data_IF_391325350148
#
_entry.id   IF_391325350148
#
_cell.length_a   1.000
_cell.length_b   1.000
_cell.length_c   1.000
_cell.angle_alpha   90.00
_cell.angle_beta   90.00
_cell.angle_gamma   90.00
#
_symmetry.space_group_name_H-M   'P 1'
#
loop_
_entity.id
_entity.type
_entity.pdbx_description
1 polymer ?
#
# COMPACT_ATOMS: atom_id res chain seq x y z
N UNK A 1 32.47 -49.55 61.18
CA UNK A 1 31.35 -47.91 60.58
C UNK A 1 30.22 -48.59 60.24
N UNK A 2 29.15 -48.30 60.95
CA UNK A 2 28.21 -48.89 60.10
C UNK A 2 27.02 -47.69 59.62
N UNK A 3 27.48 -47.79 57.93
CA UNK A 3 26.47 -46.90 57.33
C UNK A 3 25.00 -46.77 57.91
N UNK A 4 24.33 -45.55 58.17
CA UNK A 4 23.39 -45.50 58.50
C UNK A 4 22.16 -45.91 57.28
N UNK A 5 21.22 -46.34 57.54
CA UNK A 5 20.19 -45.84 56.42
C UNK A 5 19.75 -45.18 55.88
N UNK A 6 20.00 -43.79 56.74
CA UNK A 6 19.27 -42.59 55.96
C UNK A 6 20.55 -42.40 55.21
N UNK A 7 21.88 -42.28 55.79
CA UNK A 7 23.20 -42.66 54.77
C UNK A 7 22.94 -43.46 53.45
N UNK A 8 22.32 -44.58 53.43
CA UNK A 8 21.99 -45.25 52.16
C UNK A 8 21.23 -44.63 50.79
N UNK A 9 20.14 -44.46 51.84
CA UNK A 9 18.65 -43.78 51.26
C UNK A 9 19.35 -41.81 50.48
N UNK A 10 20.05 -41.55 50.73
CA UNK A 10 20.67 -40.61 50.42
C UNK A 10 21.35 -40.58 49.30
N UNK A 11 22.08 -41.34 49.09
CA UNK A 11 23.31 -41.79 48.07
C UNK A 11 22.44 -42.05 47.28
N UNK A 12 21.32 -43.34 47.21
CA UNK A 12 20.14 -43.42 46.17
C UNK A 12 19.73 -42.41 45.38
N UNK A 13 18.92 -41.67 46.33
CA UNK A 13 18.59 -41.09 46.24
C UNK A 13 19.53 -39.51 44.94
N UNK A 14 20.68 -39.05 45.64
CA UNK A 14 20.93 -38.46 44.77
C UNK A 14 21.77 -38.84 43.29
N UNK A 15 21.48 -40.74 43.41
CA UNK A 15 22.53 -41.13 42.13
C UNK A 15 21.19 -41.37 40.90
N UNK A 16 20.12 -41.33 41.54
CA UNK A 16 18.85 -41.65 40.85
C UNK A 16 18.27 -40.01 40.32
N UNK A 17 18.86 -38.81 41.25
CA UNK A 17 18.62 -37.38 40.66
C UNK A 17 19.27 -37.00 39.22
N UNK A 18 20.78 -37.49 39.36
CA UNK A 18 21.54 -37.16 38.76
C UNK A 18 21.56 -37.86 37.65
N UNK A 19 21.43 -38.86 37.66
CA UNK A 19 20.74 -39.98 36.43
C UNK A 19 19.46 -39.34 35.44
N UNK A 20 18.49 -38.89 36.30
CA UNK A 20 17.46 -38.11 35.35
C UNK A 20 17.50 -37.07 35.01
N UNK A 21 18.64 -36.31 35.54
CA UNK A 21 18.93 -34.70 34.41
C UNK A 21 19.96 -35.01 34.06
N UNK A 22 20.96 -35.96 33.87
CA UNK A 22 21.72 -36.46 32.40
C UNK A 22 20.97 -36.90 31.32
N UNK A 23 19.83 -37.61 32.04
CA UNK A 23 19.22 -38.20 30.64
C UNK A 23 18.41 -36.93 29.74
N UNK A 24 17.95 -36.16 31.08
CA UNK A 24 17.10 -34.93 30.22
C UNK A 24 17.74 -34.04 29.73
N UNK A 25 19.13 -33.63 30.08
CA UNK A 25 20.27 -33.07 29.15
C UNK A 25 20.32 -33.75 27.94
N UNK A 26 20.61 -35.56 27.75
CA UNK A 26 20.98 -36.26 26.70
C UNK A 26 20.09 -36.19 25.99
N UNK A 27 18.66 -36.62 26.41
CA UNK A 27 17.25 -36.87 25.48
C UNK A 27 16.93 -35.38 24.56
N UNK A 28 16.89 -33.92 25.17
CA UNK A 28 17.12 -32.66 24.73
C UNK A 28 18.15 -32.33 23.79
N UNK A 29 19.27 -32.90 24.06
CA UNK A 29 20.73 -32.89 23.08
C UNK A 29 20.27 -33.84 22.03
N UNK A 30 19.91 -35.27 22.16
CA UNK A 30 19.36 -36.01 20.73
C UNK A 30 18.37 -35.37 19.96
N UNK A 31 17.33 -34.60 20.47
CA UNK A 31 15.70 -34.33 20.15
C UNK A 31 16.39 -32.39 18.86
N UNK A 32 17.78 -31.86 19.70
CA UNK A 32 17.49 -30.67 19.38
C UNK A 32 18.78 -30.81 17.68
N UNK A 33 19.66 -32.18 17.85
CA UNK A 33 20.78 -32.50 16.97
C UNK A 33 20.21 -33.30 15.42
N UNK A 34 18.71 -33.66 15.79
CA UNK A 34 18.10 -34.64 14.87
C UNK A 34 18.22 -34.10 13.40
N UNK A 35 19.07 -34.91 12.95
CA UNK A 35 19.19 -34.43 11.24
C UNK A 35 17.91 -34.38 10.52
N UNK A 36 17.03 -34.90 10.34
CA UNK A 36 15.66 -35.32 9.47
C UNK A 36 14.81 -34.01 10.14
N UNK A 37 15.00 -33.51 11.12
CA UNK A 37 13.84 -32.17 12.01
C UNK A 37 14.56 -30.87 11.11
N UNK A 38 15.98 -30.97 10.88
CA UNK A 38 16.69 -29.58 9.77
C UNK A 38 15.96 -30.09 8.35
N UNK A 39 16.34 -31.53 8.33
CA UNK A 39 16.07 -31.14 6.47
C UNK A 39 14.00 -31.17 5.93
N UNK A 40 13.48 -31.35 7.13
CA UNK A 40 12.01 -31.51 7.20
C UNK A 40 12.22 -30.00 6.85
N UNK A 41 12.02 -28.92 8.09
CA UNK A 41 12.35 -27.66 7.47
C UNK A 41 12.95 -26.87 6.18
N UNK A 42 13.75 -26.98 6.00
CA UNK A 42 14.56 -27.03 4.97
C UNK A 42 13.50 -27.47 3.76
N UNK A 43 13.69 -28.28 3.98
CA UNK A 43 12.13 -28.47 2.69
C UNK A 43 10.99 -27.85 2.53
N UNK A 44 10.26 -27.86 3.86
CA UNK A 44 9.00 -26.90 4.38
C UNK A 44 9.63 -25.52 3.67
N UNK A 45 10.54 -24.76 4.38
CA UNK A 45 10.70 -23.41 4.29
C UNK A 45 10.88 -23.38 2.22
N UNK A 46 11.86 -24.42 1.52
CA UNK A 46 11.48 -24.59 -0.21
C UNK A 46 10.24 -24.56 -0.98
N UNK A 47 9.52 -25.56 0.09
CA UNK A 47 7.88 -25.58 -0.55
C UNK A 47 7.39 -24.57 -0.45
N UNK A 48 7.19 -23.64 0.98
CA UNK A 48 7.00 -22.40 0.76
C UNK A 48 7.50 -21.47 -0.51
N UNK A 49 8.40 -21.00 -0.24
CA UNK A 49 9.14 -20.27 -1.58
C UNK A 49 9.21 -20.49 -2.79
N UNK A 50 8.96 -21.92 -3.07
CA UNK A 50 8.69 -22.19 -4.26
C UNK A 50 7.02 -22.03 -4.79
N UNK A 51 6.14 -22.47 -3.54
CA UNK A 51 5.07 -22.11 -3.80
C UNK A 51 4.43 -20.40 -3.89
N UNK A 52 5.43 -19.41 -2.78
CA UNK A 52 4.73 -18.28 -3.34
C UNK A 52 5.52 -17.71 -4.58
N UNK A 53 6.75 -18.04 -4.91
CA UNK A 53 7.50 -18.25 -6.59
C UNK A 53 5.80 -18.46 -7.53
N UNK A 54 6.03 -19.55 -7.66
CA UNK A 54 4.64 -20.30 -8.29
C UNK A 54 3.03 -19.38 -8.31
N UNK A 55 2.66 -18.86 -7.44
CA UNK A 55 1.83 -17.86 -7.21
C UNK A 55 2.15 -17.07 -7.90
N UNK A 56 3.17 -16.18 -7.43
CA UNK A 56 3.75 -14.84 -8.06
C UNK A 56 3.75 -14.62 -9.98
N UNK A 57 4.48 -16.07 -10.20
CA UNK A 57 4.53 -16.50 -11.59
C UNK A 57 3.10 -16.58 -12.13
N UNK A 58 2.21 -16.86 -11.59
CA UNK A 58 0.91 -17.56 -12.50
C UNK A 58 0.34 -16.02 -12.18
N UNK A 59 0.19 -15.63 -11.35
CA UNK A 59 -0.40 -13.97 -11.11
C UNK A 59 -0.26 -13.02 -12.21
N UNK A 60 1.50 -12.51 -12.42
CA UNK A 60 1.95 -12.37 -13.84
C UNK A 60 1.97 -12.81 -15.02
N UNK A 61 1.47 -13.81 -15.19
CA UNK A 61 1.01 -14.40 -16.38
C UNK A 61 -0.41 -14.30 -17.10
N UNK A 62 -1.12 -14.38 -15.65
CA UNK A 62 -2.59 -13.76 -15.41
C UNK A 62 -2.99 -12.49 -15.87
N UNK A 63 -2.34 -11.77 -15.29
CA UNK A 63 -2.64 -10.35 -15.27
C UNK A 63 -1.94 -9.71 -16.83
N UNK A 64 -0.62 -10.54 -17.27
CA UNK A 64 0.09 -10.23 -18.80
C UNK A 64 -1.01 -10.72 -20.03
N UNK A 65 -1.84 -11.88 -19.51
CA UNK A 65 -3.04 -11.95 -20.47
C UNK A 65 -4.00 -10.91 -20.26
N UNK A 66 -4.61 -10.94 -19.43
CA UNK A 66 -5.82 -9.85 -19.33
C UNK A 66 -5.22 -8.50 -19.78
N UNK A 67 -4.01 -7.60 -19.65
CA UNK A 67 -3.57 -7.00 -20.62
C UNK A 67 -3.41 -6.36 -21.79
N UNK A 68 -3.00 -7.83 -22.72
CA UNK A 68 -3.17 -8.14 -23.76
C UNK A 68 -4.38 -8.04 -24.30
N UNK A 69 -5.27 -9.12 -23.38
CA UNK A 69 -6.93 -9.04 -24.26
C UNK A 69 -7.46 -6.90 -23.98
N UNK A 70 -7.34 -6.46 -22.59
CA UNK A 70 -7.36 -5.14 -23.11
C UNK A 70 -6.65 -4.71 -23.73
N UNK A 71 -5.77 -4.65 -23.88
CA UNK A 71 -4.78 -3.57 -25.45
C UNK A 71 -5.63 -3.79 -26.87
N UNK A 72 -6.34 -5.48 -27.01
CA UNK A 72 -6.79 -5.49 -28.11
C UNK A 72 -8.05 -4.79 -28.28
N UNK A 73 -9.26 -4.66 -26.71
CA UNK A 73 -10.46 -4.04 -26.87
C UNK A 73 -9.77 -2.64 -27.04
N UNK A 74 -8.95 -1.80 -26.11
CA UNK A 74 -8.57 -0.21 -26.70
C UNK A 74 -8.37 0.02 -28.52
N UNK A 75 -7.90 -0.85 -28.90
CA UNK A 75 -7.82 -0.71 -29.68
C UNK A 75 -8.68 -0.52 -30.83
N UNK A 76 -9.83 -1.20 -30.62
CA UNK A 76 -10.66 -1.24 -31.53
C UNK A 76 -12.05 -0.11 -31.08
N UNK A 77 -11.54 0.28 -29.77
CA UNK A 77 -12.54 1.74 -29.90
C UNK A 77 -12.08 2.70 -30.25
N UNK A 78 -13.08 3.63 -30.82
CA UNK A 78 -12.54 5.37 -31.56
C UNK A 78 -12.68 6.21 -30.83
N UNK A 79 -11.14 6.40 -29.96
CA UNK A 79 -11.50 7.50 -29.47
C UNK A 79 -12.01 8.76 -29.77
N UNK A 80 -12.61 9.85 -29.00
CA UNK A 80 -13.95 10.64 -29.14
C UNK A 80 -12.63 11.59 -29.50
N UNK A 81 -12.97 12.51 -30.91
CA UNK A 81 -11.99 13.06 -32.04
C UNK A 81 -12.18 14.72 -31.53
N UNK A 82 -13.15 15.66 -30.65
CA UNK A 82 -13.41 16.84 -30.06
C UNK A 82 -12.96 17.07 -28.90
N UNK A 83 -12.35 18.22 -28.81
CA UNK A 83 -11.27 18.71 -27.36
C UNK A 83 -12.45 18.41 -26.63
N UNK A 84 -13.72 19.07 -26.66
CA UNK A 84 -14.81 18.78 -25.38
C UNK A 84 -15.20 17.29 -25.16
N UNK A 85 -14.83 17.05 -25.96
CA UNK A 85 -15.52 14.49 -25.54
C UNK A 85 -14.37 14.32 -25.26
N UNK A 86 -13.19 14.76 -25.74
CA UNK A 86 -11.86 14.16 -25.03
C UNK A 86 -11.18 14.60 -23.67
N UNK A 87 -11.71 15.74 -23.27
CA UNK A 87 -11.95 16.10 -21.91
C UNK A 87 -12.77 15.44 -21.10
N UNK A 88 -14.03 15.30 -21.24
CA UNK A 88 -15.29 14.42 -20.15
C UNK A 88 -14.73 12.89 -20.74
N UNK A 89 -14.19 12.58 -21.57
CA UNK A 89 -13.67 10.87 -21.88
C UNK A 89 -12.85 10.91 -20.50
N UNK A 90 -11.34 11.58 -20.77
CA UNK A 90 -10.74 11.42 -19.68
C UNK A 90 -10.73 11.59 -18.51
N UNK A 91 -11.82 12.45 -17.94
CA UNK A 91 -12.55 12.97 -16.92
C UNK A 91 -13.13 11.29 -15.96
N UNK A 92 -13.93 10.86 -17.12
CA UNK A 92 -14.82 9.54 -17.30
C UNK A 92 -13.97 8.34 -16.61
N UNK A 93 -12.67 8.08 -17.31
CA UNK A 93 -12.09 7.37 -17.05
C UNK A 93 -11.14 7.25 -15.61
N UNK A 94 -10.54 8.30 -15.66
CA UNK A 94 -9.87 8.53 -14.99
C UNK A 94 -10.47 7.85 -13.39
N UNK A 95 -11.78 8.50 -13.25
CA UNK A 95 -13.12 8.75 -12.26
C UNK A 95 -13.37 7.16 -12.00
N UNK A 96 -13.15 6.27 -13.21
CA UNK A 96 -13.83 4.76 -13.08
C UNK A 96 -12.44 4.34 -12.71
N UNK A 97 -11.36 4.56 -13.17
CA UNK A 97 -9.90 4.10 -12.95
C UNK A 97 -9.77 3.83 -11.40
N UNK A 98 -9.92 5.13 -11.01
CA UNK A 98 -9.20 5.33 -9.49
C UNK A 98 -10.61 4.85 -8.02
N UNK A 99 -11.77 4.41 -8.91
CA UNK A 99 -12.67 3.82 -8.43
C UNK A 99 -12.69 2.22 -8.08
N UNK A 100 -12.03 1.68 -9.21
CA UNK A 100 -11.65 0.74 -9.39
C UNK A 100 -10.19 0.02 -9.11
N UNK A 101 -9.25 0.91 -8.48
CA UNK A 101 -8.16 0.72 -8.12
C UNK A 101 -8.55 0.99 -6.22
N UNK A 102 -9.62 1.23 -5.84
CA UNK A 102 -10.18 1.60 -4.29
C UNK A 102 -10.99 -0.30 -4.33
N UNK A 103 -11.07 -0.64 -5.30
CA UNK A 103 -11.85 -1.92 -4.88
C UNK A 103 -10.63 -2.72 -4.29
N UNK A 104 -9.72 -2.61 -5.08
CA UNK A 104 -8.53 -3.72 -4.74
C UNK A 104 -8.13 -4.89 -6.03
N UNK A 105 -6.89 -5.65 -5.45
CA UNK A 105 -6.06 -6.51 -6.19
C UNK A 105 -6.91 -6.99 -7.33
N UNK A 106 -7.97 -7.13 -7.81
CA UNK A 106 -9.04 -8.36 -8.65
C UNK A 106 -9.47 -7.51 -9.62
N UNK A 107 -9.23 -5.99 -9.18
CA UNK A 107 -9.97 -4.84 -10.33
C UNK A 107 -8.43 -4.03 -10.82
N UNK A 108 -7.13 -3.92 -10.26
CA UNK A 108 -6.36 -3.74 -10.92
C UNK A 108 -5.68 -3.42 -12.10
N UNK A 109 -6.34 -4.55 -12.78
CA UNK A 109 -6.14 -4.65 -14.65
C UNK A 109 -7.13 -3.51 -14.56
N UNK A 110 -8.45 -3.95 -14.63
CA UNK A 110 -9.47 -2.69 -15.32
C UNK A 110 -9.15 -1.65 -14.70
N UNK A 111 -8.71 -1.20 -13.70
CA UNK A 111 -8.10 -0.21 -13.33
C UNK A 111 -6.83 1.12 -14.06
N UNK A 112 -5.96 0.06 -14.46
CA UNK A 112 -4.74 0.16 -15.77
C UNK A 112 -5.21 0.48 -16.91
N UNK A 113 -6.34 -0.28 -17.06
CA UNK A 113 -6.72 0.03 -18.60
C UNK A 113 -7.63 1.51 -19.27
N UNK A 114 -8.32 1.61 -17.48
CA UNK A 114 -8.88 3.06 -17.91
C UNK A 114 -8.01 4.13 -17.75
N UNK A 115 -6.74 4.20 -16.62
CA UNK A 115 -5.79 5.19 -16.66
C UNK A 115 -4.55 4.91 -18.06
N UNK A 116 -4.85 4.06 -18.72
CA UNK A 116 -4.00 3.76 -20.40
C UNK A 116 -5.32 4.72 -21.14
N UNK A 117 -6.32 4.35 -21.39
CA UNK A 117 -7.64 5.04 -22.31
C UNK A 117 -7.25 6.86 -22.17
N UNK A 118 -7.28 6.72 -20.57
CA UNK A 118 -7.17 7.98 -20.30
C UNK A 118 -5.81 8.87 -20.61
N UNK A 119 -4.31 8.40 -20.87
CA UNK A 119 -3.14 8.23 -21.30
C UNK A 119 -3.08 8.91 -23.10
N UNK A 120 -4.30 8.10 -23.65
CA UNK A 120 -4.47 8.20 -25.37
C UNK A 120 -4.90 9.16 -25.71
N UNK A 121 -5.54 9.81 -24.77
CA UNK A 121 -6.28 11.38 -25.34
C UNK A 121 -5.98 12.87 -24.53
N UNK A 122 -4.70 12.47 -23.68
CA UNK A 122 -4.39 13.43 -23.09
C UNK A 122 -2.93 13.89 -24.01
N UNK A 123 -3.03 15.36 -23.90
CA UNK A 123 -1.89 16.03 -24.99
C UNK A 123 -0.40 15.66 -24.52
N UNK A 124 -0.11 15.15 -23.50
CA UNK A 124 1.23 15.45 -22.81
C UNK A 124 1.16 14.50 -21.75
N UNK A 125 1.27 13.03 -22.58
CA UNK A 125 0.73 11.71 -21.87
C UNK A 125 2.22 11.55 -20.61
N UNK A 126 3.74 12.02 -20.88
CA UNK A 126 4.44 12.07 -19.89
C UNK A 126 4.22 12.57 -18.76
N UNK A 127 3.96 13.94 -18.44
CA UNK A 127 3.71 14.78 -17.11
C UNK A 127 2.19 13.72 -16.66
N UNK A 128 1.53 13.29 -17.52
CA UNK A 128 0.01 12.41 -16.74
C UNK A 128 0.44 11.03 -16.46
N UNK A 129 1.72 10.82 -16.73
CA UNK A 129 2.41 9.55 -15.84
C UNK A 129 2.99 10.01 -14.86
N UNK A 130 3.89 10.86 -14.91
CA UNK A 130 4.76 11.22 -13.87
C UNK A 130 3.51 11.80 -12.52
N UNK A 131 1.96 11.98 -12.95
CA UNK A 131 1.21 12.36 -11.69
C UNK A 131 0.62 10.88 -11.24
N UNK A 132 0.04 10.36 -11.99
CA UNK A 132 -0.37 8.89 -11.87
C UNK A 132 0.91 8.07 -10.70
N UNK A 133 2.21 8.62 -11.25
CA UNK A 133 2.99 7.71 -10.24
C UNK A 133 3.56 8.30 -9.25
N UNK A 134 2.64 9.55 -8.44
CA UNK A 134 2.34 9.69 -7.04
C UNK A 134 0.84 9.80 -6.90
N UNK A 135 0.13 9.55 -7.66
CA UNK A 135 -1.27 9.60 -6.84
C UNK A 135 -1.91 8.27 -6.70
N UNK A 136 -1.08 7.09 -7.92
CA UNK A 136 -2.35 5.94 -8.20
C UNK A 136 -1.37 5.21 -7.12
N UNK A 137 -2.28 3.50 -6.80
CA UNK A 137 -1.52 2.81 -5.93
C UNK A 137 0.19 1.83 -6.90
N UNK A 138 0.79 1.91 -5.91
CA UNK A 138 1.75 1.05 -7.13
C UNK A 138 1.65 -0.15 -7.72
N UNK A 139 0.95 -1.05 -7.71
CA UNK A 139 0.40 -2.00 -7.71
C UNK A 139 -0.20 -1.91 -10.02
N UNK A 140 -1.19 -0.73 -8.99
CA UNK A 140 -1.98 -0.83 -10.75
C UNK A 140 -0.65 0.50 -11.77
N UNK A 141 -0.04 1.07 -10.85
CA UNK A 141 1.11 2.07 -11.56
C UNK A 141 2.14 0.64 -12.88
N UNK A 142 1.97 0.10 -12.09
CA UNK A 142 3.31 -1.19 -12.85
C UNK A 142 2.52 -1.95 -13.49
N UNK A 143 1.44 -1.92 -13.50
CA UNK A 143 0.52 -2.19 -14.71
C UNK A 143 0.47 -1.60 -16.31
N UNK A 144 -0.16 -0.40 -15.05
CA UNK A 144 -0.23 0.28 -16.40
C UNK A 144 1.23 0.63 -17.32
N UNK A 145 2.47 0.55 -16.48
CA UNK A 145 3.90 0.24 -17.37
C UNK A 145 3.73 -0.87 -17.88
N UNK A 146 3.29 -1.75 -17.98
CA UNK A 146 2.99 -3.19 -18.59
C UNK A 146 2.63 -3.12 -19.79
N UNK A 147 1.40 -2.26 -19.97
CA UNK A 147 0.48 -2.32 -20.51
C UNK A 147 0.82 -1.38 -21.58
N UNK A 148 1.25 0.00 -21.22
CA UNK A 148 2.02 1.35 -22.35
C UNK A 148 3.24 0.62 -22.86
N UNK A 149 4.34 -0.18 -22.29
CA UNK A 149 5.05 -0.86 -22.96
C UNK A 149 4.87 -2.41 -23.81
N UNK A 150 3.93 -2.83 -23.71
CA UNK A 150 3.43 -3.59 -24.64
C UNK A 150 2.35 -2.92 -25.84
N UNK A 151 1.76 -1.87 -25.86
CA UNK A 151 1.44 -0.84 -26.83
C UNK A 151 2.29 -0.39 -27.65
N UNK A 152 3.21 -0.44 -27.66
CA UNK A 152 4.56 0.39 -28.06
C UNK A 152 4.46 1.83 -28.11
N UNK A 153 3.41 2.04 -27.53
CA UNK A 153 3.87 3.87 -27.35
C UNK A 153 4.58 3.99 -26.04
N UNK A 154 5.70 4.53 -26.70
CA UNK A 154 7.38 4.58 -25.87
C UNK A 154 6.78 6.36 -25.43
N UNK A 155 6.71 6.13 -24.38
CA UNK A 155 6.62 8.05 -23.91
C UNK A 155 7.52 9.31 -25.07
N UNK A 156 6.94 9.53 -26.13
CA UNK A 156 7.63 10.36 -27.28
C UNK A 156 7.76 11.76 -26.45
N UNK A 157 8.99 12.40 -26.33
CA UNK A 157 9.58 13.58 -25.80
C UNK A 157 8.65 14.28 -26.28
N UNK A 158 8.59 15.58 -25.67
CA UNK A 158 7.67 17.03 -25.90
C UNK A 158 7.29 17.68 -27.08
N UNK A 159 6.49 17.59 -28.03
CA UNK A 159 6.40 18.60 -28.75
C UNK A 159 6.16 19.76 -28.11
N UNK A 160 7.26 20.40 -28.38
CA UNK A 160 6.90 22.00 -27.93
C UNK A 160 5.90 23.25 -28.39
N UNK A 161 4.91 23.28 -27.19
CA UNK A 161 3.45 24.39 -27.69
C UNK A 161 3.32 24.69 -26.15
N UNK A 162 3.51 25.99 -26.08
CA UNK A 162 2.65 26.36 -25.15
C UNK A 162 1.45 27.09 -25.20
N UNK A 163 0.47 26.11 -24.36
CA UNK A 163 -0.69 26.37 -24.06
C UNK A 163 -1.49 26.13 -22.46
N UNK A 164 -2.19 26.66 -22.03
CA UNK A 164 -2.68 27.71 -21.28
C UNK A 164 -2.62 26.69 -19.80
N UNK A 165 -2.39 27.31 -18.84
CA UNK A 165 -3.17 26.75 -17.17
C UNK A 165 -4.10 27.14 -17.08
N UNK A 166 -5.34 26.39 -16.92
CA UNK A 166 -7.22 26.57 -16.83
C UNK A 166 -7.08 27.22 -15.67
N UNK A 167 -7.81 28.60 -15.55
CA UNK A 167 -7.81 29.64 -14.29
C UNK A 167 -8.73 28.43 -13.10
N UNK A 168 -8.02 28.73 -12.33
CA UNK A 168 -9.02 27.94 -11.27
C UNK A 168 -10.27 28.78 -10.54
N UNK A 169 -10.98 28.23 -10.45
CA UNK A 169 -12.05 29.09 -9.78
C UNK A 169 -11.58 29.63 -8.41
N UNK A 170 -11.55 30.90 -9.02
CA UNK A 170 -11.39 31.59 -7.48
C UNK A 170 -12.95 31.99 -6.89
N UNK A 171 -12.53 30.92 -5.67
CA UNK A 171 -13.54 30.98 -4.36
C UNK A 171 -14.02 32.16 -4.01
N UNK A 172 -15.18 33.11 -5.10
CA UNK A 172 -15.66 34.45 -4.97
C UNK A 172 -16.33 34.53 -3.64
N UNK A 173 -15.77 34.58 -2.46
CA UNK A 173 -16.99 34.83 -1.19
C UNK A 173 -17.47 36.05 -1.00
N UNK A 174 -18.72 36.76 -2.15
CA UNK A 174 -19.28 37.60 -2.44
C UNK A 174 -20.95 37.56 -2.73
N UNK A 175 -21.29 37.04 -1.94
CA UNK A 175 -22.95 36.89 -1.46
C UNK A 175 -23.26 36.38 -0.30
N UNK A 176 -23.47 37.62 1.06
CA UNK A 176 -23.82 37.75 2.38
C UNK A 176 -24.66 39.03 1.83
N UNK A 177 -25.75 39.20 1.34
CA UNK A 177 -26.98 39.83 0.98
C UNK A 177 -27.83 39.96 2.55
N UNK A 178 -26.95 40.91 3.16
CA UNK A 178 -28.09 41.70 3.75
C UNK A 178 -29.74 41.28 4.44
N UNK A 179 -29.44 40.16 5.19
CA UNK A 179 -30.96 40.21 5.94
C UNK A 179 -31.23 41.26 7.27
N UNK A 180 -31.74 42.06 6.94
CA UNK A 180 -32.18 43.53 8.49
C UNK A 180 -32.70 42.38 9.76
N UNK A 181 -31.83 42.88 10.53
CA UNK A 181 -32.73 42.68 11.90
C UNK A 181 -32.52 43.79 12.68
N UNK A 182 -33.71 44.51 12.51
CA UNK A 182 -33.65 45.10 13.39
C UNK A 182 -34.65 45.11 15.28
N UNK A 183 -34.03 44.81 16.47
CA UNK A 183 -34.48 45.30 17.72
C UNK A 183 -33.88 44.47 18.75
N UNK A 184 -34.09 44.22 19.95
CA UNK A 184 -33.83 45.74 20.83
C UNK A 184 -32.71 45.26 21.90
N UNK A 185 -32.01 46.05 22.44
CA UNK A 185 -31.95 46.75 24.20
C UNK A 185 -31.11 45.81 25.05
N UNK A 186 -30.23 46.45 25.59
CA UNK A 186 -29.89 46.02 27.24
C UNK A 186 -28.04 45.72 27.54
N UNK A 187 -27.60 46.53 28.42
CA UNK A 187 -27.12 47.11 29.03
C UNK A 187 -26.15 46.29 29.44
N UNK A 188 -24.12 47.14 29.93
CA UNK A 188 -23.54 46.36 31.16
C UNK A 188 -22.55 45.69 30.68
N UNK A 189 -21.05 46.20 30.77
CA UNK A 189 -20.09 46.23 31.14
C UNK A 189 -19.75 45.27 31.77
N UNK A 190 -17.96 45.10 31.57
CA UNK A 190 -17.36 44.09 32.19
C UNK A 190 -16.25 43.76 31.81
N UNK A 191 -15.37 44.54 32.02
CA UNK A 191 -13.68 44.66 31.72
C UNK A 191 -13.14 42.85 32.66
N UNK A 192 -11.76 42.87 32.02
CA UNK A 192 -11.29 41.56 32.17
C UNK A 192 -10.12 40.92 31.23
N UNK A 193 -8.57 41.64 32.12
CA UNK A 193 -7.57 41.15 31.11
C UNK A 193 -7.10 39.78 31.81
N UNK A 194 -5.89 39.29 30.52
CA UNK A 194 -5.19 38.63 30.61
C UNK A 194 -5.11 36.82 31.19
N UNK A 195 -3.99 36.50 30.38
CA UNK A 195 -3.44 35.21 31.04
C UNK A 195 -3.61 34.54 29.91
N UNK A 196 -2.41 33.64 28.86
CA UNK A 196 -1.58 33.50 28.61
C UNK A 196 -1.03 31.97 29.09
N UNK A 197 -0.23 31.77 28.18
CA UNK A 197 0.65 30.31 28.07
C UNK A 197 -0.24 28.91 27.37
N UNK A 198 0.28 28.26 26.99
CA UNK A 198 2.12 27.64 26.37
C UNK A 198 1.82 26.46 25.90
N UNK A 199 2.45 26.33 25.11
CA UNK A 199 2.12 24.74 23.64
C UNK A 199 3.27 23.78 24.80
N UNK A 200 2.41 22.77 24.76
CA UNK A 200 3.72 21.43 25.81
C UNK A 200 3.43 20.04 25.19
N UNK A 201 4.49 20.05 24.32
CA UNK A 201 4.91 19.04 23.58
C UNK A 201 6.11 19.19 23.25
N UNK A 202 7.19 18.48 23.81
CA UNK A 202 8.76 18.13 23.41
C UNK A 202 9.41 16.98 24.52
N UNK A 203 9.70 15.88 24.10
CA UNK A 203 11.12 15.67 24.92
C UNK A 203 10.58 14.14 26.10
N UNK A 204 10.00 12.63 24.95
CA UNK A 204 10.41 11.61 25.24
C UNK A 204 11.53 11.35 24.56
N UNK A 205 13.47 11.04 24.87
CA UNK A 205 13.86 10.43 24.15
C UNK A 205 15.61 11.08 24.76
N UNK A 206 15.85 10.50 25.94
CA UNK A 206 17.08 10.15 26.47
C UNK A 206 17.03 9.24 27.75
N UNK A 207 17.76 8.25 27.69
CA UNK A 207 18.71 7.62 28.68
C UNK A 207 18.46 6.56 29.64
N UNK A 208 18.03 5.48 29.57
CA UNK A 208 18.76 4.15 30.34
C UNK A 208 18.75 3.13 29.62
#
# INVERSE_FOLDING_TARGET
>A
MSRSAASVAAWTAGTALVGLLGYAVYFDYQRRNNPDFRKSLRKQQKQIQHAAEARSKAEKEKNSKALRAALIEINQEIPPSSPEQQEAYFQEQVAEGEKLAALGPDQYVESAKHFFRALRVYPQPVELLMIYQKVVPPPVFALLLELTSAAGEAPSAPASGPVPIPPQPAASVADIDEASLESPNGQSQGSGSGFGSGNEWENVNEGN
#
